data_IF_003126881941
#
_entry.id   IF_003126881941
#
_cell.length_a   1.000
_cell.length_b   1.000
_cell.length_c   1.000
_cell.angle_alpha   90.00
_cell.angle_beta   90.00
_cell.angle_gamma   90.00
#
_symmetry.space_group_name_H-M   'P 1'
#
loop_
_entity.id
_entity.type
_entity.pdbx_description
1 polymer ?
#
# COMPACT_ATOMS: atom_id res chain seq x y z
N UNK A 1 12.98 -24.01 -1.04
CA UNK A 1 11.71 -23.04 -1.73
C UNK A 1 11.65 -21.80 -1.93
N UNK A 2 11.51 -21.19 -2.91
CA UNK A 2 11.18 -19.62 -3.76
C UNK A 2 9.94 -19.22 -2.80
N UNK A 3 9.69 -18.22 -2.31
CA UNK A 3 8.72 -17.32 -1.84
C UNK A 3 8.54 -15.95 -3.15
N UNK A 4 7.54 -16.56 -3.89
CA UNK A 4 7.23 -15.48 -5.03
C UNK A 4 6.64 -14.19 -4.36
N UNK A 5 6.80 -13.14 -4.79
CA UNK A 5 6.24 -11.64 -4.02
C UNK A 5 6.48 -11.05 -5.43
N UNK A 6 5.31 -10.52 -5.76
CA UNK A 6 4.70 -9.56 -6.46
C UNK A 6 4.15 -8.23 -5.41
N UNK A 7 4.16 -7.51 -5.96
CA UNK A 7 3.71 -5.95 -6.16
C UNK A 7 2.85 -5.27 -6.95
N UNK A 8 1.55 -5.55 -6.05
CA UNK A 8 0.32 -5.12 -6.18
C UNK A 8 0.28 -3.33 -6.46
N UNK A 9 0.70 -2.64 -5.97
CA UNK A 9 0.49 -1.20 -6.00
C UNK A 9 1.71 -0.62 -5.61
N UNK A 10 2.22 0.54 -5.81
CA UNK A 10 3.00 1.17 -4.95
C UNK A 10 3.40 2.44 -5.15
N UNK A 11 2.35 3.40 -4.50
CA UNK A 11 1.89 4.83 -4.92
C UNK A 11 2.96 5.38 -3.93
N UNK A 12 3.62 6.15 -4.44
CA UNK A 12 4.53 7.62 -3.57
C UNK A 12 4.31 8.81 -4.25
N UNK A 13 3.94 10.00 -3.09
CA UNK A 13 3.38 10.94 -3.54
C UNK A 13 4.24 12.38 -2.50
N UNK A 14 4.07 13.42 -2.76
CA UNK A 14 4.57 14.01 -1.99
C UNK A 14 3.74 15.00 -1.28
N UNK A 15 3.71 15.22 -0.09
CA UNK A 15 2.56 16.28 0.92
C UNK A 15 3.32 16.85 1.18
N UNK A 16 3.12 18.52 1.17
CA UNK A 16 3.26 19.80 1.56
C UNK A 16 3.10 19.77 2.79
N UNK A 17 4.08 20.22 3.46
CA UNK A 17 3.57 20.20 4.93
C UNK A 17 3.86 21.79 5.59
N UNK A 18 2.95 22.39 5.73
CA UNK A 18 2.75 23.68 6.15
C UNK A 18 2.48 24.39 7.60
N UNK A 19 3.67 24.46 8.66
CA UNK A 19 3.56 24.22 9.85
C UNK A 19 2.75 25.89 10.05
N UNK A 20 1.83 25.76 11.02
CA UNK A 20 0.66 26.82 10.91
C UNK A 20 1.34 28.27 11.70
N UNK A 21 2.30 27.77 11.91
CA UNK A 21 2.98 28.99 13.12
C UNK A 21 4.21 29.67 12.32
N UNK A 22 4.44 29.51 11.24
CA UNK A 22 5.40 30.03 10.09
C UNK A 22 5.17 30.52 8.84
N UNK A 23 4.03 31.37 9.05
CA UNK A 23 3.59 31.93 7.71
C UNK A 23 5.02 32.97 7.07
N UNK A 24 5.99 32.58 7.51
CA UNK A 24 7.64 33.14 6.58
C UNK A 24 8.35 32.07 6.29
N UNK A 25 7.63 30.76 6.44
CA UNK A 25 8.58 29.61 6.15
C UNK A 25 8.61 29.58 4.80
N UNK A 26 10.02 30.11 3.93
CA UNK A 26 9.65 30.39 2.18
C UNK A 26 10.19 28.86 2.08
N UNK A 27 11.02 28.02 3.26
CA UNK A 27 10.98 26.48 2.76
C UNK A 27 9.80 25.93 3.12
N UNK A 28 9.39 25.42 1.79
CA UNK A 28 8.05 24.24 1.94
C UNK A 28 8.59 23.09 2.33
N UNK A 29 8.35 22.34 3.24
CA UNK A 29 8.78 21.14 3.54
C UNK A 29 7.74 19.81 3.26
N UNK A 30 7.82 19.27 2.39
CA UNK A 30 7.27 17.95 1.78
C UNK A 30 7.73 16.70 2.68
N UNK A 31 7.32 15.87 2.94
CA UNK A 31 7.14 14.79 3.37
C UNK A 31 6.85 13.68 2.45
N UNK A 32 7.27 12.53 1.91
CA UNK A 32 7.29 11.90 0.58
C UNK A 32 6.84 10.52 1.65
N UNK A 33 5.39 10.14 0.92
CA UNK A 33 4.25 9.31 1.32
C UNK A 33 4.63 8.08 0.62
N UNK A 34 5.22 6.84 1.15
CA UNK A 34 4.70 5.64 0.20
C UNK A 34 3.82 4.70 0.97
N UNK A 35 2.81 3.91 -0.21
CA UNK A 35 1.94 3.03 0.12
C UNK A 35 1.95 1.99 -0.91
N UNK A 36 2.41 0.69 -0.31
CA UNK A 36 2.87 0.06 -0.79
C UNK A 36 2.06 -1.48 -0.95
N UNK A 37 1.53 -2.39 -1.21
CA UNK A 37 1.28 -3.19 -1.18
C UNK A 37 1.73 -4.70 -2.02
N UNK A 38 1.62 -5.57 -1.26
CA UNK A 38 2.82 -6.98 -2.23
C UNK A 38 2.28 -8.62 -1.48
N UNK A 39 2.21 -8.95 -2.37
CA UNK A 39 1.25 -10.03 -2.07
C UNK A 39 2.57 -11.10 -2.09
N UNK A 40 2.68 -12.08 -0.79
CA UNK A 40 3.45 -13.03 -0.75
C UNK A 40 3.00 -14.85 -0.82
N UNK A 41 3.34 -15.47 -2.02
CA UNK A 41 3.10 -16.84 -2.48
C UNK A 41 3.57 -17.72 -2.12
N UNK A 42 3.19 -18.70 -0.75
CA UNK A 42 4.15 -19.56 0.20
C UNK A 42 3.32 -20.69 0.06
N UNK A 43 3.44 -21.26 -0.98
CA UNK A 43 2.48 -22.63 -1.83
C UNK A 43 0.97 -21.98 -2.34
N UNK A 44 0.26 -22.78 -1.31
CA UNK A 44 -1.35 -23.00 -1.70
C UNK A 44 -1.64 -21.15 -1.04
N UNK A 45 -0.69 -20.74 -0.07
CA UNK A 45 -0.99 -19.83 0.44
C UNK A 45 -0.63 -18.72 0.54
N UNK A 46 -1.40 -17.03 0.14
CA UNK A 46 -0.89 -16.44 0.16
C UNK A 46 -1.53 -15.31 1.01
N UNK A 47 0.14 -14.28 1.62
CA UNK A 47 -0.30 -13.22 2.02
C UNK A 47 -0.21 -12.25 1.91
N UNK A 48 -0.71 -11.14 1.78
CA UNK A 48 -0.80 -9.63 1.58
C UNK A 48 -0.14 -8.51 2.90
N UNK A 49 0.86 -7.79 2.45
CA UNK A 49 1.78 -7.18 3.19
C UNK A 49 1.41 -5.71 3.22
N UNK A 50 0.94 -4.94 3.26
CA UNK A 50 0.67 -3.22 3.45
C UNK A 50 1.28 -2.68 4.15
N UNK A 51 2.22 -1.68 3.47
CA UNK A 51 3.57 -1.16 4.16
C UNK A 51 2.66 0.70 3.78
N UNK A 52 2.85 1.54 4.66
CA UNK A 52 3.13 2.54 4.52
C UNK A 52 4.17 3.46 5.45
N UNK A 53 5.06 4.17 4.94
CA UNK A 53 5.94 4.80 5.17
C UNK A 53 6.00 6.12 4.89
N UNK A 54 6.30 7.17 5.87
CA UNK A 54 6.32 8.70 5.61
C UNK A 54 8.07 9.21 5.35
N UNK A 55 8.40 9.13 4.86
CA UNK A 55 9.73 9.71 4.61
C UNK A 55 10.80 7.76 4.94
N UNK A 56 12.11 7.92 5.91
CA UNK A 56 12.51 6.83 6.39
C UNK A 56 11.65 5.66 7.12
N UNK A 57 10.45 6.08 7.44
CA UNK A 57 10.10 5.54 8.77
C UNK A 57 8.85 4.67 8.27
N UNK A 58 8.75 3.62 8.68
CA UNK A 58 7.19 2.85 8.91
C UNK A 58 6.48 3.21 9.79
N UNK A 59 5.31 3.71 9.13
CA UNK A 59 4.22 4.31 9.88
C UNK A 59 3.30 3.03 10.54
N UNK A 60 2.83 2.36 9.42
CA UNK A 60 2.21 1.30 9.24
C UNK A 60 2.44 0.26 8.54
N UNK A 61 2.63 -1.09 9.13
CA UNK A 61 2.49 -2.48 8.15
C UNK A 61 2.10 -3.72 9.18
N UNK A 62 1.00 -4.13 8.26
CA UNK A 62 0.00 -4.72 8.19
C UNK A 62 -0.18 -5.84 7.21
N UNK A 63 -0.61 -7.12 7.84
CA UNK A 63 -0.53 -8.52 6.93
C UNK A 63 -1.89 -8.72 6.79
N UNK A 64 -2.03 -9.42 6.19
CA UNK A 64 -3.68 -9.97 5.55
C UNK A 64 -3.40 -11.50 5.17
N UNK A 65 -4.42 -12.21 5.70
CA UNK A 65 -4.78 -13.67 4.45
C UNK A 65 -5.84 -13.64 3.87
N UNK A 66 -7.15 -13.07 4.58
CA UNK A 66 -8.01 -12.99 3.90
C UNK A 66 -8.03 -11.93 3.12
N UNK A 67 -8.85 -11.37 2.01
CA UNK A 67 -9.53 -10.31 0.75
C UNK A 67 -10.48 -9.83 1.91
N UNK A 68 -11.42 -9.89 2.32
CA UNK A 68 -12.41 -9.60 2.95
C UNK A 68 -11.68 -8.17 3.87
N UNK A 69 -11.06 -8.85 4.88
CA UNK A 69 -9.94 -7.89 5.89
C UNK A 69 -9.61 -7.07 5.41
N UNK A 70 -8.71 -7.56 3.65
CA UNK A 70 -7.63 -6.36 3.28
C UNK A 70 -8.40 -5.60 2.76
N UNK A 71 -9.13 -5.88 2.29
CA UNK A 71 -10.63 -4.44 1.33
C UNK A 71 -10.94 -3.78 2.20
N UNK A 72 -11.50 -4.15 3.49
CA UNK A 72 -11.97 -3.19 4.41
C UNK A 72 -11.27 -2.40 5.24
N UNK A 73 -9.35 -2.81 5.45
CA UNK A 73 -8.62 -2.16 5.87
C UNK A 73 -8.70 -0.88 4.77
N UNK A 74 -8.25 -1.12 3.69
CA UNK A 74 -7.83 -0.39 2.37
C UNK A 74 -9.21 0.81 2.25
N UNK A 75 -10.18 0.20 2.34
CA UNK A 75 -10.84 1.52 1.79
C UNK A 75 -10.79 2.42 3.10
N UNK A 76 -10.20 2.70 3.94
CA UNK A 76 -9.74 3.85 4.20
C UNK A 76 -8.37 4.47 3.94
N UNK A 77 -7.63 3.76 2.58
CA UNK A 77 -6.45 4.18 2.44
C UNK A 77 -6.74 4.42 0.30
N UNK A 78 -7.57 4.22 0.27
CA UNK A 78 -7.65 3.84 -1.43
C UNK A 78 -9.15 4.20 -2.15
N UNK A 79 -9.62 5.16 -2.92
CA UNK A 79 -10.84 5.08 -3.59
C UNK A 79 -11.44 4.31 -4.07
N UNK A 80 -12.49 4.31 -4.53
CA UNK A 80 -13.36 2.92 -4.90
C UNK A 80 -12.83 2.47 -6.25
N UNK A 81 -12.23 3.28 -7.47
CA UNK A 81 -12.02 2.54 -8.53
C UNK A 81 -10.68 2.15 -8.39
N UNK A 82 -9.57 2.49 -7.68
CA UNK A 82 -8.48 2.21 -7.37
C UNK A 82 -8.66 0.26 -6.67
N UNK A 83 -9.52 0.52 -5.82
CA UNK A 83 -9.71 -0.76 -4.79
C UNK A 83 -10.66 -1.75 -5.98
N UNK A 84 -11.78 -0.74 -6.76
CA UNK A 84 -11.89 -1.92 -8.09
C UNK A 84 -10.75 -2.76 -8.84
N UNK A 85 -9.70 -1.78 -9.14
CA UNK A 85 -8.60 -1.93 -9.86
C UNK A 85 -7.93 -2.99 -9.33
N UNK A 86 -7.69 -2.85 -8.04
CA UNK A 86 -6.81 -4.27 -7.17
C UNK A 86 -7.15 -5.18 -6.90
N UNK A 87 -9.02 -5.46 -7.14
CA UNK A 87 -9.65 -6.35 -6.93
C UNK A 87 -9.42 -7.43 -8.49
N UNK A 88 -9.41 -6.82 -9.15
CA UNK A 88 -9.17 -7.33 -10.48
C UNK A 88 -7.75 -7.65 -11.09
N UNK A 89 -6.95 -7.28 -10.31
CA UNK A 89 -5.12 -7.30 -10.64
C UNK A 89 -5.16 -8.65 -9.50
N UNK A 90 -5.99 -8.82 -8.21
CA UNK A 90 -5.95 -10.13 -7.47
C UNK A 90 -6.38 -11.37 -8.22
N UNK A 91 -7.42 -11.10 -8.78
CA UNK A 91 -8.13 -11.78 -9.69
C UNK A 91 -6.87 -11.80 -10.57
N UNK A 92 -6.71 -11.76 -11.29
CA UNK A 92 -5.60 -12.27 -12.58
C UNK A 92 -4.38 -13.05 -12.08
N UNK A 93 -3.53 -12.80 -10.51
CA UNK A 93 -2.85 -12.99 -9.84
C UNK A 93 -3.24 -14.83 -9.63
N UNK A 94 -4.43 -14.78 -8.91
CA UNK A 94 -5.04 -16.33 -8.36
C UNK A 94 -5.54 -17.05 -9.79
N UNK A 95 -5.99 -16.70 -10.77
CA UNK A 95 -5.45 -17.07 -12.19
C UNK A 95 -4.10 -17.69 -12.58
N UNK A 96 -3.22 -17.10 -12.42
CA UNK A 96 -1.72 -17.20 -12.62
C UNK A 96 -0.95 -18.33 -11.90
N UNK A 97 -1.86 -18.27 -10.32
CA UNK A 97 -0.99 -18.92 -9.59
C UNK A 97 -1.43 -20.48 -9.84
N UNK A 98 -2.50 -21.19 -10.64
CA UNK A 98 -2.67 -22.29 -10.95
C UNK A 98 -1.97 -22.99 -11.93
#
# INVERSE_FOLDING_TARGET
MSIKTEVLFNNTWNVRISDPGEERAQSHFFETIYLTLTAYFEGENVRYEFLRKVEDQVKIKRSFTELGELFKFLGDYLDPVSLGNLGVKIGHLGVKAE
#
